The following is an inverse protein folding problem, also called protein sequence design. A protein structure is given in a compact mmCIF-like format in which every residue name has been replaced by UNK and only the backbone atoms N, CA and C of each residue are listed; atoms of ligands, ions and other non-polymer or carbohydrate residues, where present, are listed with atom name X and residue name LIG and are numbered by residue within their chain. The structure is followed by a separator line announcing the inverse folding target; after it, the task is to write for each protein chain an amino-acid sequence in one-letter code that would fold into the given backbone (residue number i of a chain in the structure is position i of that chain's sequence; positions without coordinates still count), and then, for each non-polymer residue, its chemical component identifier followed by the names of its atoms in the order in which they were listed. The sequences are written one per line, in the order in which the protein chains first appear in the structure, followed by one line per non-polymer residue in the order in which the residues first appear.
data_IF_794271178766
#
_entry.id   IF_794271178766
#
_cell.length_a   1.000
_cell.length_b   1.000
_cell.length_c   1.000
_cell.angle_alpha   90.00
_cell.angle_beta   90.00
_cell.angle_gamma   90.00
#
_symmetry.space_group_name_H-M   'P 1'
#
loop_
_entity.id
_entity.type
_entity.pdbx_description
1 polymer ?
#
# COMPACT_ATOMS: atom_id res chain seq x y z
N UNK A 1 -11.80 -0.21 18.61
CA UNK A 1 -12.57 -0.61 17.49
C UNK A 1 -12.72 -1.79 16.79
N UNK A 2 -13.81 -2.02 16.46
CA UNK A 2 -13.76 -3.15 15.52
C UNK A 2 -13.73 -3.16 14.02
N UNK A 3 -12.77 -3.52 13.68
CA UNK A 3 -12.23 -3.60 12.53
C UNK A 3 -13.12 -4.83 11.29
N UNK A 4 -13.99 -4.03 10.33
CA UNK A 4 -14.70 -4.51 9.31
C UNK A 4 -13.52 -4.84 7.71
N UNK A 5 -13.16 -6.28 8.42
CA UNK A 5 -12.28 -6.80 7.40
C UNK A 5 -12.12 -7.04 5.60
N UNK A 6 -13.64 -6.91 6.15
CA UNK A 6 -14.04 -7.12 4.67
C UNK A 6 -14.65 -5.86 3.35
N UNK A 7 -15.09 -4.98 4.29
CA UNK A 7 -14.66 -3.52 4.11
C UNK A 7 -13.23 -3.36 3.47
N UNK A 8 -12.30 -3.33 4.48
CA UNK A 8 -10.76 -3.09 4.21
C UNK A 8 -10.71 -3.91 2.73
N UNK A 9 -10.58 -5.37 2.42
CA UNK A 9 -10.39 -6.14 1.88
C UNK A 9 -10.92 -5.81 0.13
N UNK A 10 -12.17 -5.71 -0.03
CA UNK A 10 -13.22 -4.88 -1.02
C UNK A 10 -12.79 -3.69 -1.14
N UNK A 11 -11.96 -2.32 -0.49
CA UNK A 11 -12.89 -0.78 -0.61
C UNK A 11 -11.38 -0.40 -0.80
N UNK A 12 -10.64 -0.81 0.58
CA UNK A 12 -9.15 -0.18 0.86
C UNK A 12 -8.14 -0.53 0.01
N UNK A 13 -7.79 -1.93 -0.02
CA UNK A 13 -7.12 -1.98 -0.63
C UNK A 13 -7.20 -2.28 -2.23
N UNK A 14 -8.13 -2.43 -2.91
CA UNK A 14 -8.43 -1.79 -3.98
C UNK A 14 -8.38 -0.56 -4.37
N UNK A 15 -8.83 0.96 -3.69
CA UNK A 15 -8.50 1.92 -3.44
C UNK A 15 -7.01 2.27 -3.64
N UNK A 16 -6.31 2.23 -2.66
CA UNK A 16 -4.66 1.88 -2.68
C UNK A 16 -3.95 1.53 -4.18
N UNK A 17 -4.22 0.01 -4.43
CA UNK A 17 -3.79 -0.24 -5.35
C UNK A 17 -3.82 0.70 -7.01
N UNK A 18 -5.21 1.42 -7.00
CA UNK A 18 -5.64 2.20 -8.26
C UNK A 18 -4.94 3.71 -7.69
N UNK A 19 -4.78 4.13 -6.26
CA UNK A 19 -3.48 5.26 -6.10
C UNK A 19 -2.12 5.39 -6.53
N UNK A 20 -1.76 4.07 -6.08
CA UNK A 20 -0.60 3.47 -6.56
C UNK A 20 -0.24 3.39 -7.88
N UNK A 21 -0.77 2.77 -8.71
CA UNK A 21 -1.07 2.97 -10.30
C UNK A 21 -1.02 4.79 -10.83
N UNK A 22 -2.17 4.99 -10.48
CA UNK A 22 -1.87 6.62 -10.82
C UNK A 22 -0.58 7.23 -10.35
N UNK A 23 0.18 6.85 -9.19
CA UNK A 23 1.39 7.51 -8.84
C UNK A 23 2.30 7.31 -9.26
N UNK A 24 2.22 5.97 -9.65
CA UNK A 24 3.43 5.53 -10.50
C UNK A 24 3.69 5.93 -12.02
N UNK A 25 2.53 6.58 -12.64
CA UNK A 25 2.52 7.34 -13.62
C UNK A 25 2.46 8.55 -13.62
N UNK A 26 2.72 8.87 -12.62
CA UNK A 26 3.03 10.26 -12.38
C UNK A 26 3.86 10.84 -12.11
N UNK A 27 4.94 9.79 -11.21
CA UNK A 27 6.33 10.30 -10.64
C UNK A 27 7.21 9.16 -10.96
N UNK A 28 7.23 7.93 -11.92
CA UNK A 28 7.67 6.90 -12.60
C UNK A 28 7.89 5.68 -11.40
N UNK A 29 7.63 4.44 -11.69
CA UNK A 29 8.03 3.52 -10.56
C UNK A 29 9.82 3.83 -10.31
N UNK A 30 9.50 2.99 -9.71
CA UNK A 30 11.12 3.09 -8.89
C UNK A 30 11.83 4.21 -8.91
N UNK A 31 11.24 5.32 -8.56
CA UNK A 31 12.02 6.83 -8.32
C UNK A 31 11.81 6.56 -6.69
N UNK A 32 12.50 7.57 -6.07
CA UNK A 32 12.31 7.47 -4.76
C UNK A 32 11.00 8.79 -4.48
N UNK A 33 10.15 9.28 -5.18
CA UNK A 33 9.11 9.93 -4.70
C UNK A 33 7.80 9.25 -4.85
N UNK A 34 7.96 7.96 -5.68
CA UNK A 34 7.31 6.62 -5.78
C UNK A 34 7.47 5.95 -4.17
N UNK A 35 8.58 5.74 -4.11
CA UNK A 35 9.11 4.83 -2.53
C UNK A 35 8.28 5.73 -1.19
N UNK A 36 8.75 6.63 -1.56
CA UNK A 36 7.92 7.91 -0.04
C UNK A 36 6.64 8.03 -0.22
N UNK A 37 5.98 8.27 -1.11
CA UNK A 37 4.42 7.95 -1.29
C UNK A 37 4.06 6.74 -1.10
N UNK A 38 4.32 5.69 -1.32
CA UNK A 38 4.17 4.23 -1.10
C UNK A 38 4.07 4.03 0.88
N UNK A 39 5.40 4.25 0.55
CA UNK A 39 5.80 4.18 2.54
C UNK A 39 4.93 4.77 3.19
N UNK A 40 4.51 6.35 2.96
CA UNK A 40 3.79 7.12 4.15
C UNK A 40 2.23 6.86 3.71
N UNK A 41 2.09 6.62 2.79
CA UNK A 41 -0.02 6.55 2.48
C UNK A 41 0.19 4.50 3.20
N UNK A 42 0.92 3.89 3.18
CA UNK A 42 1.09 2.84 4.06
C UNK A 42 0.69 2.89 5.56
N UNK A 43 1.99 3.19 5.65
CA UNK A 43 1.73 4.20 7.37
C UNK A 43 0.55 4.64 7.71
N UNK A 44 -0.06 5.78 7.00
CA UNK A 44 -1.11 6.42 7.49
C UNK A 44 -1.95 5.25 7.34
N UNK A 45 -2.06 4.46 6.48
CA UNK A 45 -3.86 3.46 6.61
C UNK A 45 -3.54 2.51 7.67
N UNK A 46 -2.55 1.54 7.98
CA UNK A 46 -1.88 1.09 9.23
C UNK A 46 -2.32 1.38 10.54
N UNK A 47 -2.16 2.86 10.69
CA UNK A 47 -1.95 3.64 11.71
C UNK A 47 -3.47 3.92 12.15
N UNK A 48 -4.16 4.42 10.74
CA UNK A 48 -6.02 4.20 11.16
C UNK A 48 -6.64 3.28 11.63
N UNK A 49 -5.99 2.33 11.29
CA UNK A 49 -6.76 0.91 12.04
C UNK A 49 -5.81 0.13 12.99
N UNK A 50 -5.43 1.75 14.09
CA UNK A 50 -4.77 0.75 15.15
C UNK A 50 -3.00 0.37 14.97
N UNK A 51 -2.37 -0.17 14.19
CA UNK A 51 -1.75 -0.82 13.51
C UNK A 51 -1.95 -2.55 13.74
N UNK A 52 -3.66 -2.79 13.32
CA UNK A 52 -4.26 -4.38 13.33
C UNK A 52 -3.35 -5.26 12.38
N UNK A 53 -2.66 -6.23 12.94
CA UNK A 53 -1.78 -7.35 12.30
C UNK A 53 -2.23 -7.90 10.79
N UNK A 54 -3.34 -8.03 10.73
CA UNK A 54 -3.77 -8.58 9.31
C UNK A 54 -3.72 -7.12 8.38
N UNK A 55 -3.92 -6.30 8.64
CA UNK A 55 -3.82 -5.26 7.75
C UNK A 55 -2.38 -4.29 7.73
N UNK A 56 -1.51 -4.51 8.61
CA UNK A 56 -0.08 -4.52 8.68
C UNK A 56 0.76 -5.77 7.55
N UNK A 57 0.38 -6.94 7.68
CA UNK A 57 0.83 -7.70 7.01
C UNK A 57 0.42 -7.99 5.56
N UNK A 58 -1.20 -7.52 5.08
CA UNK A 58 -1.72 -7.80 3.88
C UNK A 58 -0.41 -6.18 2.94
N UNK A 59 -0.48 -5.33 3.98
CA UNK A 59 0.47 -3.89 2.96
C UNK A 59 1.53 -4.72 2.94
N UNK A 60 2.31 -5.54 4.05
CA UNK A 60 3.73 -6.35 3.81
C UNK A 60 4.00 -6.98 2.96
N UNK A 61 2.81 -8.11 2.33
CA UNK A 61 3.10 -7.99 1.24
C UNK A 61 2.67 -7.63 -0.15
N UNK A 62 2.16 -6.32 -0.28
CA UNK A 62 2.52 -6.08 -1.37
C UNK A 62 3.22 -4.83 -1.30
N UNK A 63 4.54 -4.87 0.00
CA UNK A 63 5.39 -3.97 -0.11
C UNK A 63 6.94 -4.73 -1.19
N UNK A 64 6.69 -5.99 -0.25
CA UNK A 64 7.38 -7.19 -1.08
C UNK A 64 7.00 -7.69 -2.79
N UNK A 65 5.99 -7.71 -2.87
CA UNK A 65 6.10 -7.28 -4.43
C UNK A 65 6.22 -6.37 -5.19
N UNK A 66 5.93 -5.11 -4.67
CA UNK A 66 6.78 -4.02 -5.17
C UNK A 66 7.99 -4.06 -5.22
N UNK A 67 8.74 -4.33 -4.28
CA UNK A 67 10.31 -4.35 -4.31
C UNK A 67 10.84 -5.64 -4.98
N UNK A 68 9.95 -6.69 -5.34
CA UNK A 68 10.46 -7.70 -6.33
C UNK A 68 9.97 -7.26 -7.62
N UNK A 69 9.16 -6.32 -8.13
CA UNK A 69 9.28 -5.52 -9.20
C UNK A 69 10.15 -4.50 -9.45
N UNK A 70 10.85 -4.18 -8.66
CA UNK A 70 12.00 -3.32 -9.04
C UNK A 70 13.02 -3.79 -8.76
N UNK A 71 13.06 -4.86 -8.04
CA UNK A 71 14.87 -6.05 -8.54
C UNK A 71 14.71 -5.83 -10.19
N UNK A 72 13.34 -6.48 -10.99
CA UNK A 72 13.33 -6.74 -12.23
C UNK A 72 13.31 -6.16 -13.25
N UNK A 73 12.87 -5.07 -13.46
CA UNK A 73 13.07 -3.84 -14.44
C UNK A 73 14.41 -2.71 -14.31
#
# INVERSE_FOLDING_TARGET
MKIDYIDFFERVVPKWMRESNQKMKEVGFNTEAYWLWANHSIVEICDSYNNDSLINGQFHLIWEWLEGKAKVG
#
